data_IF_258843636696
#
_entry.id   IF_258843636696
#
_cell.length_a   1.000
_cell.length_b   1.000
_cell.length_c   1.000
_cell.angle_alpha   90.00
_cell.angle_beta   90.00
_cell.angle_gamma   90.00
#
_symmetry.space_group_name_H-M   'P 1'
#
loop_
_entity.id
_entity.type
_entity.pdbx_description
1 polymer ?
#
# COMPACT_ATOMS: atom_id res chain seq x y z
N UNK A 1 8.22 34.07 59.58
CA UNK A 1 7.24 33.30 58.23
C UNK A 1 8.08 32.99 57.53
N UNK A 2 8.04 31.57 57.12
CA UNK A 2 8.42 30.77 55.95
C UNK A 2 7.46 30.45 54.91
N UNK A 3 6.60 30.71 54.03
CA UNK A 3 5.91 30.57 52.79
C UNK A 3 6.69 29.75 51.97
N UNK A 4 5.75 27.95 52.58
CA UNK A 4 5.73 26.54 51.52
C UNK A 4 4.90 26.81 50.05
N UNK A 5 5.76 26.77 49.05
CA UNK A 5 5.05 26.87 47.77
C UNK A 5 5.12 25.72 47.62
N UNK A 6 3.76 24.58 47.89
CA UNK A 6 3.52 23.43 46.88
C UNK A 6 3.10 23.15 45.81
N UNK A 7 4.49 23.17 44.64
CA UNK A 7 3.88 23.04 43.52
C UNK A 7 3.43 21.98 43.18
N UNK A 8 2.08 21.44 43.13
CA UNK A 8 1.11 20.23 42.51
C UNK A 8 1.26 20.45 41.25
N UNK A 9 2.36 19.37 40.99
CA UNK A 9 2.36 18.86 38.80
C UNK A 9 1.32 17.69 38.57
N UNK A 10 0.01 18.78 38.24
CA UNK A 10 -1.13 17.81 37.82
C UNK A 10 -0.54 16.92 36.16
N UNK A 11 -0.09 16.10 36.40
CA UNK A 11 0.04 14.58 35.70
C UNK A 11 -1.70 14.10 35.43
N UNK A 12 -2.30 15.01 34.32
CA UNK A 12 -3.21 14.19 33.84
C UNK A 12 -2.94 13.04 32.63
N UNK A 13 -3.69 11.67 33.17
CA UNK A 13 -2.86 10.69 32.05
C UNK A 13 -3.08 11.43 30.42
N UNK A 14 -2.09 11.32 30.08
CA UNK A 14 -2.01 11.87 28.38
C UNK A 14 -2.47 10.72 27.97
N UNK A 15 -3.68 10.43 27.53
CA UNK A 15 -4.60 9.39 26.92
C UNK A 15 -4.06 9.41 25.60
N UNK A 16 -3.09 9.17 25.26
CA UNK A 16 -2.60 8.19 24.03
C UNK A 16 -4.12 7.93 23.42
N UNK A 17 -4.48 9.43 22.14
CA UNK A 17 -5.70 9.09 21.02
C UNK A 17 -5.30 8.26 20.22
N UNK A 18 -5.86 6.96 20.42
CA UNK A 18 -5.32 5.86 19.31
C UNK A 18 -5.79 6.07 18.02
N UNK A 19 -5.05 6.26 17.28
CA UNK A 19 -5.09 6.86 16.07
C UNK A 19 -5.62 6.21 15.09
N UNK A 20 -7.04 6.90 14.56
CA UNK A 20 -8.09 5.96 13.46
C UNK A 20 -7.46 4.97 13.17
N UNK A 21 -8.41 3.74 13.04
CA UNK A 21 -7.74 2.81 11.75
C UNK A 21 -8.11 3.18 10.45
N UNK A 22 -7.11 3.42 9.42
CA UNK A 22 -7.92 3.83 8.58
C UNK A 22 -8.78 2.41 7.42
N UNK A 23 -9.10 1.21 8.31
CA UNK A 23 -9.98 0.39 7.71
C UNK A 23 -11.11 0.58 8.52
N UNK A 24 -11.23 1.20 9.37
CA UNK A 24 -12.70 1.45 10.36
C UNK A 24 -13.23 2.76 9.79
N UNK A 25 -14.56 3.06 9.48
CA UNK A 25 -15.11 4.25 9.46
C UNK A 25 -15.66 4.67 10.86
N UNK A 26 -15.48 6.32 11.41
CA UNK A 26 -15.76 6.82 12.22
C UNK A 26 -17.17 6.77 12.09
N UNK A 27 -17.98 6.46 11.04
CA UNK A 27 -19.08 6.64 11.19
C UNK A 27 -19.86 4.86 9.92
N UNK A 28 -19.95 4.17 11.22
CA UNK A 28 -20.73 3.26 9.74
C UNK A 28 -21.48 3.05 9.50
N UNK A 29 -22.81 3.94 9.90
CA UNK A 29 -24.09 4.19 9.79
C UNK A 29 -24.04 4.90 8.10
N UNK A 30 -23.73 5.86 8.16
CA UNK A 30 -23.45 6.70 7.27
C UNK A 30 -22.52 6.11 6.00
N UNK A 31 -20.95 5.64 6.65
CA UNK A 31 -21.21 4.32 5.36
C UNK A 31 -21.79 3.84 4.73
N UNK A 32 -22.40 3.09 5.55
CA UNK A 32 -23.33 2.01 4.91
C UNK A 32 -24.19 2.55 3.90
N UNK A 33 -25.21 3.68 4.24
CA UNK A 33 -25.96 4.65 3.20
C UNK A 33 -25.11 5.19 2.01
N UNK A 34 -23.75 5.54 2.45
CA UNK A 34 -23.19 5.72 0.98
C UNK A 34 -22.94 4.90 0.16
N UNK A 35 -22.51 3.62 0.77
CA UNK A 35 -22.24 2.74 -0.14
C UNK A 35 -23.88 2.02 -0.87
N UNK A 36 -24.43 1.98 -0.01
CA UNK A 36 -25.74 1.61 -0.59
C UNK A 36 -26.74 2.43 -1.63
N UNK A 37 -26.44 3.65 -1.71
CA UNK A 37 -26.74 4.84 -2.25
C UNK A 37 -26.17 4.49 -3.95
N UNK A 38 -24.87 4.61 -3.93
CA UNK A 38 -24.41 4.05 -5.24
C UNK A 38 -23.77 2.74 -5.60
N UNK A 39 -24.41 1.44 -5.03
CA UNK A 39 -24.54 0.20 -5.28
C UNK A 39 -26.24 0.21 -6.07
N UNK A 40 -27.07 0.98 -5.07
CA UNK A 40 -28.34 0.93 -5.98
C UNK A 40 -28.68 2.01 -7.08
N UNK A 41 -27.34 2.48 -7.41
CA UNK A 41 -27.48 3.69 -8.96
C UNK A 41 -26.67 3.36 -9.57
N UNK A 42 -25.93 2.41 -9.99
CA UNK A 42 -24.88 1.62 -10.72
C UNK A 42 -26.28 0.20 -11.27
N UNK A 43 -25.93 0.14 -12.63
CA UNK A 43 -26.17 -1.19 -13.61
C UNK A 43 -25.22 -2.67 -13.10
N UNK A 44 -26.02 -3.85 -13.74
CA UNK A 44 -24.60 -5.12 -13.11
C UNK A 44 -23.74 -5.03 -14.02
N UNK A 45 -23.77 -4.66 -15.25
CA UNK A 45 -22.61 -4.27 -15.75
C UNK A 45 -21.53 -2.75 -15.43
N UNK A 46 -21.88 -1.88 -14.95
CA UNK A 46 -21.22 -0.87 -14.00
C UNK A 46 -21.09 -1.63 -12.89
N UNK A 47 -21.59 -2.18 -11.72
CA UNK A 47 -21.27 -2.87 -10.64
C UNK A 47 -20.24 -3.54 -10.94
N UNK A 48 -19.50 -4.62 -12.41
CA UNK A 48 -18.63 -5.58 -12.42
C UNK A 48 -17.44 -4.73 -13.01
N UNK A 49 -17.67 -3.67 -13.81
CA UNK A 49 -16.81 -1.92 -13.89
C UNK A 49 -16.27 -2.24 -12.83
N UNK A 50 -16.59 -2.27 -11.77
CA UNK A 50 -16.11 -1.21 -10.23
C UNK A 50 -14.95 -2.75 -9.88
N UNK A 51 -15.07 -3.77 -10.76
CA UNK A 51 -14.01 -4.78 -10.01
C UNK A 51 -12.88 -4.92 -10.20
N UNK A 52 -12.75 -4.01 -11.80
CA UNK A 52 -11.56 -3.70 -12.70
C UNK A 52 -10.45 -2.63 -12.33
N UNK A 53 -9.27 -2.86 -12.21
CA UNK A 53 -8.14 -1.87 -11.68
C UNK A 53 -7.15 -1.91 -12.75
N UNK A 54 -7.40 -1.37 -13.97
CA UNK A 54 -5.98 -1.17 -14.87
C UNK A 54 -4.61 -0.76 -14.66
N UNK A 55 -3.54 -1.16 -15.00
CA UNK A 55 -2.57 -0.16 -14.70
C UNK A 55 -2.56 0.97 -16.18
N UNK A 56 -1.93 1.69 -15.46
CA UNK A 56 -2.06 3.22 -16.08
C UNK A 56 -0.18 3.71 -16.01
N UNK A 57 0.50 3.99 -17.26
CA UNK A 57 1.78 4.52 -17.65
C UNK A 57 1.45 5.95 -17.79
N UNK A 58 2.01 6.73 -16.76
CA UNK A 58 1.72 8.54 -17.25
C UNK A 58 3.45 8.89 -17.49
N UNK A 59 3.90 7.43 -17.86
CA UNK A 59 5.25 8.00 -19.13
C UNK A 59 4.71 8.03 -20.51
N UNK A 60 3.45 7.40 -21.00
CA UNK A 60 2.69 7.00 -22.10
C UNK A 60 2.34 8.34 -23.20
N UNK A 61 1.81 8.26 -23.68
CA UNK A 61 1.47 9.08 -24.59
C UNK A 61 -0.33 9.75 -24.23
N UNK A 62 -0.72 10.33 -25.20
CA UNK A 62 -2.33 10.63 -24.61
C UNK A 62 -3.48 9.84 -25.39
N UNK A 63 -2.62 8.90 -26.53
CA UNK A 63 -3.83 7.59 -26.77
C UNK A 63 -3.63 6.91 -25.51
N UNK A 64 -2.74 6.43 -24.90
CA UNK A 64 -2.95 5.61 -23.42
C UNK A 64 -3.82 6.13 -22.99
N UNK A 65 -3.98 7.50 -22.37
CA UNK A 65 -4.73 8.76 -21.32
C UNK A 65 -6.17 8.65 -22.33
N UNK A 66 -6.21 8.49 -23.29
CA UNK A 66 -8.06 8.44 -23.85
C UNK A 66 -8.23 6.59 -23.78
N UNK A 67 -7.68 5.84 -23.98
CA UNK A 67 -8.11 4.75 -23.52
C UNK A 67 -8.36 4.39 -21.78
N UNK A 68 -7.79 5.16 -21.16
CA UNK A 68 -8.12 4.73 -19.94
C UNK A 68 -9.41 6.13 -19.24
N UNK A 69 -9.53 6.76 -19.98
CA UNK A 69 -10.67 8.03 -19.72
C UNK A 69 -11.70 7.12 -20.74
N UNK A 70 -11.47 6.17 -21.60
CA UNK A 70 -12.96 5.73 -21.68
C UNK A 70 -13.32 3.81 -21.37
N UNK A 71 -12.33 3.74 -20.63
CA UNK A 71 -12.33 2.87 -19.48
C UNK A 71 -13.36 3.58 -18.66
N UNK A 72 -12.87 4.43 -17.73
CA UNK A 72 -13.28 5.42 -16.58
C UNK A 72 -15.02 5.48 -17.22
N UNK A 73 -15.46 6.29 -18.45
CA UNK A 73 -16.81 6.68 -18.92
C UNK A 73 -17.08 5.74 -19.08
N UNK A 74 -17.10 4.49 -20.00
CA UNK A 74 -18.34 3.52 -20.56
C UNK A 74 -18.42 2.37 -19.77
N UNK A 75 -17.06 2.10 -18.97
CA UNK A 75 -17.07 0.82 -17.74
C UNK A 75 -17.02 0.99 -16.72
N UNK A 76 -17.12 2.49 -16.40
CA UNK A 76 -17.13 2.68 -14.43
C UNK A 76 -15.84 1.45 -13.87
N UNK A 77 -14.83 1.92 -14.23
CA UNK A 77 -13.84 1.16 -13.59
C UNK A 77 -13.71 1.55 -11.99
N UNK A 78 -13.10 0.88 -10.63
CA UNK A 78 -13.67 1.15 -9.78
C UNK A 78 -12.09 1.52 -9.26
N UNK A 79 -11.20 1.19 -9.85
CA UNK A 79 -9.45 1.93 -9.27
C UNK A 79 -8.69 1.76 -10.65
N UNK A 80 -7.22 2.44 -10.42
CA UNK A 80 -6.50 2.71 -11.24
C UNK A 80 -5.25 2.09 -10.66
N UNK A 81 -4.40 1.62 -11.47
CA UNK A 81 -2.90 1.59 -10.22
C UNK A 81 -2.22 2.15 -11.05
N UNK A 82 -1.06 3.11 -10.25
CA UNK A 82 -0.06 4.05 -11.59
C UNK A 82 0.88 3.08 -11.53
N UNK A 83 1.71 2.97 -12.29
CA UNK A 83 2.79 2.62 -12.45
C UNK A 83 3.70 3.78 -13.55
N UNK A 84 4.77 3.80 -13.97
CA UNK A 84 6.53 4.24 -14.49
C UNK A 84 5.85 5.81 -14.87
N UNK A 85 6.42 6.56 -14.65
CA UNK A 85 6.19 8.05 -15.30
C UNK A 85 7.12 9.21 -14.37
N UNK A 86 6.27 10.05 -14.04
CA UNK A 86 6.96 11.27 -13.13
C UNK A 86 5.29 12.28 -12.29
N UNK A 87 5.74 12.69 -10.85
CA UNK A 87 5.23 12.75 -10.30
C UNK A 87 3.90 13.97 -10.92
N UNK A 88 4.28 14.80 -11.67
CA UNK A 88 3.64 15.98 -12.30
C UNK A 88 2.62 15.45 -12.93
N UNK A 89 2.82 14.66 -14.17
CA UNK A 89 2.26 13.92 -14.99
C UNK A 89 1.30 12.85 -14.58
N UNK A 90 1.41 11.91 -13.57
CA UNK A 90 0.35 11.60 -13.11
C UNK A 90 -0.81 12.46 -11.82
N UNK A 91 -0.40 13.09 -11.53
CA UNK A 91 -1.21 14.07 -10.74
C UNK A 91 -1.91 14.66 -12.00
N UNK A 92 -1.78 15.53 -12.34
CA UNK A 92 -2.54 16.03 -13.67
C UNK A 92 -3.33 15.16 -14.22
N UNK A 93 -3.27 13.85 -14.96
CA UNK A 93 -3.73 12.79 -15.26
C UNK A 93 -5.05 11.63 -14.18
N UNK A 94 -4.37 12.07 -13.17
CA UNK A 94 -5.54 11.21 -12.18
C UNK A 94 -6.67 12.70 -11.47
N UNK A 95 -6.43 13.97 -11.86
CA UNK A 95 -7.10 14.49 -11.29
C UNK A 95 -7.64 14.82 -12.40
N UNK A 96 -7.82 14.51 -13.25
CA UNK A 96 -8.79 14.34 -14.83
C UNK A 96 -9.63 12.99 -14.90
N UNK A 97 -9.30 11.60 -14.59
CA UNK A 97 -9.76 10.57 -13.99
C UNK A 97 -10.88 10.74 -13.06
N UNK A 98 -10.42 11.74 -11.81
CA UNK A 98 -11.30 11.42 -10.72
C UNK A 98 -12.65 12.50 -10.96
N UNK A 99 -12.34 13.73 -12.10
CA UNK A 99 -13.04 14.59 -12.18
C UNK A 99 -14.64 13.98 -13.25
N UNK A 100 -13.79 12.62 -13.99
CA UNK A 100 -15.03 12.49 -15.08
C UNK A 100 -15.21 10.98 -14.72
N UNK A 101 -14.98 10.61 -13.63
CA UNK A 101 -15.67 9.02 -12.59
C UNK A 101 -16.57 9.38 -11.95
N UNK A 102 -17.89 8.61 -12.01
CA UNK A 102 -19.14 8.69 -11.86
C UNK A 102 -19.15 8.59 -10.11
N UNK A 103 -17.90 6.93 -10.07
CA UNK A 103 -17.64 6.80 -8.29
C UNK A 103 -16.22 7.31 -8.02
N UNK A 104 -15.91 7.62 -7.12
CA UNK A 104 -14.41 7.94 -7.09
C UNK A 104 -13.44 6.50 -7.36
N UNK A 105 -12.49 6.67 -8.10
CA UNK A 105 -11.57 5.76 -8.53
C UNK A 105 -10.91 5.51 -7.05
N UNK A 106 -10.61 4.07 -7.01
CA UNK A 106 -9.57 3.39 -6.28
C UNK A 106 -7.95 3.74 -6.36
N UNK A 107 -7.27 4.69 -5.88
CA UNK A 107 -5.82 4.87 -6.81
C UNK A 107 -4.79 3.80 -5.51
N UNK A 108 -4.04 2.81 -6.48
CA UNK A 108 -3.24 2.89 -5.80
C UNK A 108 -1.68 2.37 -6.59
N UNK A 109 -1.07 1.69 -6.46
CA UNK A 109 0.52 1.59 -6.16
C UNK A 109 1.00 0.92 -5.96
N UNK A 110 2.25 -0.04 -6.84
CA UNK A 110 3.76 -0.93 -6.04
C UNK A 110 4.31 0.13 -5.95
N UNK A 111 4.75 0.47 -4.41
CA UNK A 111 5.24 1.26 -3.98
C UNK A 111 6.46 0.61 -3.23
N UNK A 112 6.77 -0.67 -3.00
CA UNK A 112 7.83 -1.37 -1.98
C UNK A 112 8.92 -0.47 -1.44
N UNK A 113 9.23 0.03 -1.96
CA UNK A 113 10.43 1.40 -1.40
C UNK A 113 10.11 2.45 -1.35
N UNK A 114 9.02 2.93 -1.90
CA UNK A 114 8.62 4.39 -2.21
C UNK A 114 8.13 4.18 -3.16
N UNK A 115 7.64 5.40 -3.43
CA UNK A 115 7.05 5.90 -5.16
C UNK A 115 8.27 6.00 -6.22
N UNK A 116 9.42 5.84 -5.08
CA UNK A 116 10.85 6.35 -6.20
C UNK A 116 10.82 4.89 -7.32
N UNK A 117 9.93 3.55 -6.81
CA UNK A 117 10.17 2.33 -7.60
C UNK A 117 9.26 2.34 -9.05
N UNK A 118 8.32 3.15 -9.11
CA UNK A 118 7.80 3.67 -9.71
C UNK A 118 7.65 5.49 -10.67
N UNK A 119 8.25 5.79 -10.11
CA UNK A 119 8.22 7.28 -10.62
C UNK A 119 9.66 7.87 -11.03
N UNK A 120 10.00 8.59 -11.49
CA UNK A 120 11.48 9.39 -11.68
C UNK A 120 11.17 10.65 -10.83
N UNK A 121 12.31 11.59 -10.24
CA UNK A 121 12.52 12.63 -9.59
C UNK A 121 12.35 12.67 -8.23
N UNK A 122 12.23 12.08 -7.81
CA UNK A 122 11.23 11.64 -6.12
C UNK A 122 12.77 11.04 -5.36
N UNK A 123 12.04 11.01 -4.02
CA UNK A 123 13.68 10.44 -3.19
C UNK A 123 12.94 8.92 -2.98
N UNK A 124 13.90 7.68 -3.17
CA UNK A 124 14.64 7.00 -3.05
C UNK A 124 14.63 6.66 -1.56
N UNK A 125 13.81 5.34 -0.84
CA UNK A 125 14.11 4.44 0.20
C UNK A 125 14.86 3.69 -0.26
N UNK A 126 15.68 2.71 0.79
CA UNK A 126 16.57 2.00 0.70
C UNK A 126 15.51 0.63 0.48
N UNK A 127 16.30 -0.38 -0.24
CA UNK A 127 15.11 -1.66 0.20
C UNK A 127 14.99 -2.60 1.15
N UNK A 128 13.98 -3.33 1.31
CA UNK A 128 13.41 -3.95 2.48
C UNK A 128 14.71 -4.74 3.07
N UNK A 129 15.66 -5.10 2.44
CA UNK A 129 16.98 -6.24 2.70
C UNK A 129 17.89 -5.25 3.89
N UNK A 130 17.91 -4.15 3.22
CA UNK A 130 18.86 -3.29 4.06
C UNK A 130 18.01 -2.58 5.13
N UNK A 131 16.44 -2.45 5.10
CA UNK A 131 15.69 -2.08 6.16
C UNK A 131 15.69 -2.95 6.95
N UNK A 132 15.92 -4.62 6.89
CA UNK A 132 15.79 -5.67 7.83
C UNK A 132 16.88 -5.56 8.73
N UNK A 133 17.93 -5.45 7.92
CA UNK A 133 19.44 -5.19 9.10
C UNK A 133 19.19 -4.17 9.95
N UNK A 134 17.98 -3.06 9.88
CA UNK A 134 18.08 -2.14 11.26
C UNK A 134 17.38 -2.62 12.47
N UNK A 135 17.56 -2.77 13.60
CA UNK A 135 17.29 -3.44 14.90
C UNK A 135 15.90 -2.82 15.17
N UNK A 136 15.98 -1.22 14.94
CA UNK A 136 14.44 -0.59 15.94
C UNK A 136 13.94 -0.55 14.58
N UNK A 137 12.25 -1.30 15.11
CA UNK A 137 11.41 -1.19 14.47
C UNK A 137 10.47 -0.05 14.33
N UNK A 138 10.80 1.24 15.45
CA UNK A 138 10.47 2.31 15.17
C UNK A 138 10.87 2.84 13.70
N UNK A 139 12.01 3.35 13.80
CA UNK A 139 12.80 3.28 12.75
C UNK A 139 12.15 3.20 11.46
N UNK A 140 11.97 1.65 10.93
CA UNK A 140 10.83 1.36 10.09
C UNK A 140 9.12 1.72 9.98
N UNK A 141 8.76 1.61 10.96
CA UNK A 141 7.45 2.72 11.07
C UNK A 141 7.60 3.78 10.76
N UNK A 142 8.71 4.95 10.97
CA UNK A 142 8.96 5.99 10.57
C UNK A 142 9.04 6.08 9.07
N UNK A 143 10.05 5.55 8.91
CA UNK A 143 10.26 5.74 7.25
C UNK A 143 8.88 4.73 6.22
N UNK A 144 8.00 4.12 6.83
CA UNK A 144 6.47 3.42 6.11
C UNK A 144 5.65 5.08 6.28
N UNK A 145 5.57 6.08 7.36
CA UNK A 145 4.85 7.14 7.36
C UNK A 145 5.59 7.98 6.48
N UNK A 146 6.86 8.10 5.88
CA UNK A 146 6.94 9.15 4.68
C UNK A 146 6.60 8.59 3.47
N UNK A 147 6.97 7.19 3.53
CA UNK A 147 6.63 6.21 2.48
C UNK A 147 4.91 7.10 1.98
N UNK A 148 4.05 6.62 2.69
CA UNK A 148 2.93 6.72 2.91
C UNK A 148 2.56 8.18 2.16
N UNK A 149 3.28 9.49 3.49
CA UNK A 149 3.39 10.66 3.42
C UNK A 149 3.13 11.10 1.70
N UNK A 150 4.80 10.62 0.66
CA UNK A 150 4.75 10.77 -0.70
C UNK A 150 3.42 10.22 -1.36
N UNK A 151 2.74 8.83 -1.57
CA UNK A 151 1.89 8.49 -1.29
C UNK A 151 0.49 9.18 -1.91
N UNK A 152 0.66 9.54 -0.58
CA UNK A 152 -0.55 10.41 -0.17
C UNK A 152 -0.80 11.99 -0.58
N UNK A 153 0.40 12.30 -0.89
CA UNK A 153 0.35 13.70 -1.59
C UNK A 153 0.15 13.33 -3.60
N UNK A 154 0.26 12.50 -3.78
CA UNK A 154 0.31 12.07 -5.24
C UNK A 154 -1.60 11.51 -5.45
N UNK A 155 -2.13 11.60 -4.60
CA UNK A 155 -3.20 10.92 -4.35
C UNK A 155 -3.51 9.14 -4.32
N UNK A 156 -3.11 8.55 -3.93
CA UNK A 156 -2.57 7.20 -3.55
C UNK A 156 -3.19 6.80 -2.44
N UNK A 157 -4.45 5.88 -3.12
CA UNK A 157 -5.40 5.36 -1.19
C UNK A 157 -4.76 3.72 -1.45
N UNK A 158 -3.90 3.68 -1.60
CA UNK A 158 -3.42 2.48 -1.41
C UNK A 158 -1.96 1.68 -1.74
N UNK A 159 -1.37 1.13 -0.93
CA UNK A 159 0.01 0.80 -1.32
C UNK A 159 -0.04 -1.02 -1.64
N UNK A 160 0.90 -1.37 -2.74
CA UNK A 160 0.82 -3.02 -2.95
C UNK A 160 2.63 -3.17 -2.15
N UNK A 161 1.97 -2.90 -0.79
CA UNK A 161 3.06 -3.09 0.34
C UNK A 161 2.48 -3.61 1.50
N UNK A 162 3.38 -4.05 2.50
CA UNK A 162 4.90 -4.84 1.67
C UNK A 162 5.32 -6.07 1.85
N UNK A 163 6.07 -6.72 1.00
CA UNK A 163 6.52 -7.60 0.57
C UNK A 163 6.83 -8.50 2.40
N UNK A 164 6.05 -9.41 2.05
CA UNK A 164 6.66 -10.21 3.33
C UNK A 164 6.80 -11.97 3.14
N UNK A 165 7.25 -11.83 2.12
CA UNK A 165 8.02 -13.13 1.23
C UNK A 165 9.29 -13.20 2.66
N UNK A 166 9.93 -14.45 2.92
CA UNK A 166 10.58 -15.04 3.44
C UNK A 166 11.58 -15.26 2.75
N UNK A 167 12.93 -14.46 2.34
CA UNK A 167 14.12 -15.38 1.00
C UNK A 167 15.08 -16.31 1.74
N UNK A 168 14.50 -17.30 1.37
CA UNK A 168 14.80 -18.41 2.11
C UNK A 168 15.70 -19.70 0.79
N UNK A 169 15.37 -18.84 -0.17
CA UNK A 169 15.94 -19.17 -1.09
C UNK A 169 16.92 -18.23 -2.17
N UNK A 170 18.23 -18.27 -1.64
CA UNK A 170 19.39 -17.17 -2.50
C UNK A 170 19.17 -17.38 -4.34
N UNK A 171 18.77 -18.17 -4.55
CA UNK A 171 18.82 -18.22 -5.94
C UNK A 171 17.47 -17.75 -6.52
N UNK A 172 16.42 -17.14 -6.23
CA UNK A 172 15.18 -16.66 -6.17
C UNK A 172 15.59 -15.31 -6.93
N UNK A 173 15.44 -15.08 -8.25
CA UNK A 173 15.36 -14.50 -9.13
C UNK A 173 14.34 -13.07 -9.21
N UNK A 174 13.71 -13.51 -7.74
CA UNK A 174 11.95 -12.27 -7.95
C UNK A 174 12.33 -11.42 -6.64
N UNK A 175 12.28 -12.03 -5.38
CA UNK A 175 12.62 -11.81 -4.20
C UNK A 175 13.52 -10.66 -3.76
N UNK A 176 14.55 -11.46 -3.78
CA UNK A 176 16.05 -11.09 -3.12
C UNK A 176 15.91 -9.81 -2.23
N UNK A 177 16.53 -8.96 -3.08
CA UNK A 177 16.30 -7.45 -1.69
C UNK A 177 15.02 -6.92 -1.94
N UNK A 178 13.73 -7.59 -2.13
CA UNK A 178 13.16 -7.18 -2.46
C UNK A 178 12.29 -7.40 -0.49
N UNK A 179 12.51 -8.68 -0.10
CA UNK A 179 12.45 -9.24 1.40
C UNK A 179 13.10 -8.33 2.50
N UNK A 180 12.55 -8.13 3.63
CA UNK A 180 13.34 -7.90 4.22
C UNK A 180 14.36 -9.13 4.94
N UNK A 181 14.35 -9.99 4.79
CA UNK A 181 15.63 -11.22 5.38
C UNK A 181 14.94 -11.85 5.07
N UNK A 182 15.47 -13.58 6.09
CA UNK A 182 15.26 -14.47 5.75
C UNK A 182 14.79 -15.65 6.93
N UNK A 183 14.60 -14.74 8.23
CA UNK A 183 14.03 -14.98 9.08
C UNK A 183 12.38 -14.53 9.38
N UNK A 184 11.58 -15.56 9.52
CA UNK A 184 10.31 -15.00 9.52
C UNK A 184 9.68 -14.70 10.18
N UNK A 185 10.06 -14.23 11.95
CA UNK A 185 9.47 -13.09 12.81
C UNK A 185 10.29 -12.11 12.17
N UNK A 186 11.17 -11.66 11.45
CA UNK A 186 12.10 -10.47 11.35
C UNK A 186 11.41 -10.08 10.29
N UNK A 187 11.08 -10.72 9.19
CA UNK A 187 10.10 -10.23 8.36
C UNK A 187 8.48 -9.92 8.92
N UNK A 188 8.53 -10.57 9.57
CA UNK A 188 6.37 -10.45 10.05
C UNK A 188 6.59 -8.90 11.50
N UNK A 189 7.86 -8.83 11.55
CA UNK A 189 7.84 -7.30 12.70
C UNK A 189 8.20 -6.51 12.00
N UNK A 190 9.01 -6.38 11.02
CA UNK A 190 9.56 -5.26 9.58
C UNK A 190 7.74 -4.91 9.02
N UNK A 191 7.50 -5.76 8.68
CA UNK A 191 6.30 -5.90 7.57
C UNK A 191 5.38 -4.98 8.51
N UNK A 192 4.94 -5.58 9.95
CA UNK A 192 4.19 -5.00 10.66
C UNK A 192 4.55 -3.74 10.74
N UNK A 193 5.66 -3.45 11.44
CA UNK A 193 5.99 -1.85 11.15
C UNK A 193 6.06 -1.31 10.02
N UNK A 194 6.44 -1.13 9.31
CA UNK A 194 6.44 -0.55 7.95
C UNK A 194 4.70 -0.35 7.49
N UNK A 195 3.87 -1.51 7.71
CA UNK A 195 1.75 -1.62 7.43
C UNK A 195 1.80 -0.23 8.50
N UNK A 196 2.09 -0.40 9.42
CA UNK A 196 1.26 0.67 10.27
C UNK A 196 2.08 1.95 10.20
N UNK A 197 3.18 2.19 9.50
CA UNK A 197 3.93 3.76 9.49
C UNK A 197 3.16 4.11 8.25
N UNK A 198 2.75 3.13 7.24
CA UNK A 198 1.58 3.65 6.13
C UNK A 198 -0.04 3.97 6.53
N UNK A 199 -0.37 3.16 7.60
CA UNK A 199 -1.62 3.43 8.07
C UNK A 199 -1.87 4.54 8.47
N UNK A 200 -0.30 5.59 9.75
CA UNK A 200 0.14 6.51 10.04
C UNK A 200 -0.64 7.78 8.75
N UNK A 201 0.06 7.22 8.13
CA UNK A 201 -0.14 8.38 6.97
C UNK A 201 -1.57 8.30 6.15
N UNK A 202 -2.40 7.37 6.60
CA UNK A 202 -4.06 7.37 6.08
C UNK A 202 -3.82 6.59 4.49
N UNK A 203 -2.45 5.75 4.30
CA UNK A 203 -2.58 5.00 3.12
C UNK A 203 -2.92 3.20 3.87
N UNK A 204 -3.44 2.89 2.85
CA UNK A 204 -4.09 1.38 2.85
C UNK A 204 -2.95 0.41 2.63
N UNK A 205 -2.96 -0.94 3.26
CA UNK A 205 -1.70 -1.45 2.13
C UNK A 205 -1.66 -2.88 1.80
N UNK A 206 -1.56 -3.93 1.42
CA UNK A 206 -1.62 -5.31 0.84
C UNK A 206 -0.17 -6.12 0.98
N UNK A 207 -0.21 -6.69 2.06
CA UNK A 207 0.96 -7.44 2.43
C UNK A 207 1.41 -9.01 0.59
N UNK A 208 1.80 -8.84 0.82
CA UNK A 208 2.31 -9.88 -0.62
C UNK A 208 3.71 -10.67 -0.34
N UNK A 209 3.74 -11.53 -1.15
CA UNK A 209 2.55 -12.55 -1.96
C UNK A 209 2.06 -13.73 -1.48
N UNK A 210 1.58 -14.17 -1.02
CA UNK A 210 0.16 -14.45 -1.02
C UNK A 210 0.89 -16.04 -1.21
N UNK A 211 0.66 -17.28 -1.22
CA UNK A 211 0.72 -17.60 0.38
C UNK A 211 2.34 -17.93 -0.05
N UNK A 212 3.55 -16.92 -0.26
CA UNK A 212 4.84 -17.00 -0.26
C UNK A 212 5.74 -17.26 -1.41
N UNK A 213 6.70 -16.26 -1.88
CA UNK A 213 7.50 -16.48 -2.83
C UNK A 213 8.88 -16.28 -2.83
N UNK A 214 9.31 -16.51 -1.32
CA UNK A 214 10.78 -16.40 -1.12
C UNK A 214 11.71 -17.46 -1.37
N UNK A 215 11.15 -18.65 -1.57
CA UNK A 215 11.45 -20.19 -1.84
C UNK A 215 11.18 -20.47 -3.28
N UNK A 216 10.73 -19.80 -4.19
CA UNK A 216 10.42 -20.30 -5.12
C UNK A 216 11.65 -20.37 -6.21
N UNK A 217 12.38 -20.79 -7.36
CA UNK A 217 13.28 -20.82 -8.11
C UNK A 217 13.28 -19.89 -9.59
N UNK A 218 11.84 -19.63 -9.68
CA UNK A 218 11.27 -19.68 -11.27
C UNK A 218 10.86 -17.69 -11.17
N UNK A 219 10.39 -17.37 -12.46
CA UNK A 219 10.12 -15.88 -12.15
C UNK A 219 8.49 -16.20 -12.38
N UNK A 220 7.23 -15.63 -11.52
CA UNK A 220 6.13 -15.62 -11.77
C UNK A 220 5.50 -14.73 -12.71
N UNK A 221 6.60 -14.20 -13.61
CA UNK A 221 6.08 -12.71 -14.36
C UNK A 221 6.02 -13.71 -15.89
N UNK A 222 7.20 -15.07 -15.70
CA UNK A 222 7.43 -15.68 -16.95
C UNK A 222 6.89 -17.27 -16.78
N UNK A 223 6.05 -17.38 -15.90
CA UNK A 223 6.19 -19.34 -15.81
C UNK A 223 5.42 -18.96 -14.21
N UNK A 224 4.29 -20.18 -14.42
CA UNK A 224 3.66 -20.42 -13.39
C UNK A 224 4.48 -21.08 -11.82
N UNK A 225 5.19 -20.55 -11.09
CA UNK A 225 6.29 -21.38 -9.88
C UNK A 225 5.41 -22.20 -9.42
N UNK A 226 5.44 -23.42 -8.92
CA UNK A 226 4.95 -24.30 -8.37
C UNK A 226 5.61 -24.74 -6.52
N UNK A 227 5.32 -24.03 -5.47
CA UNK A 227 5.73 -24.23 -4.20
C UNK A 227 5.20 -25.74 -3.67
N UNK A 228 6.14 -26.31 -3.65
CA UNK A 228 5.70 -28.07 -3.08
C UNK A 228 6.11 -28.48 -2.07
N UNK A 229 5.66 -27.26 -1.06
CA UNK A 229 5.37 -27.40 0.52
C UNK A 229 4.00 -28.17 1.22
N UNK A 230 4.53 -28.83 2.52
CA UNK A 230 3.40 -29.45 2.73
C UNK A 230 2.54 -28.51 3.83
N UNK A 231 1.58 -28.87 4.04
CA UNK A 231 0.91 -27.46 5.12
C UNK A 231 1.43 -26.98 6.34
N UNK A 232 1.96 -27.94 6.95
CA UNK A 232 3.18 -27.32 7.82
C UNK A 232 3.93 -26.41 7.69
N UNK A 233 4.90 -27.21 6.56
CA UNK A 233 5.87 -26.14 5.95
C UNK A 233 5.15 -24.36 5.90
N UNK A 234 4.20 -24.25 5.26
CA UNK A 234 3.95 -23.19 4.43
C UNK A 234 3.22 -22.64 5.95
N UNK A 235 2.18 -22.82 6.60
CA UNK A 235 2.11 -21.82 7.88
C UNK A 235 2.87 -21.84 9.15
N UNK A 236 4.08 -22.40 9.18
CA UNK A 236 5.09 -22.32 9.84
C UNK A 236 6.54 -21.16 9.12
N UNK A 237 5.84 -21.20 7.70
CA UNK A 237 7.52 -20.39 7.22
C UNK A 237 7.01 -19.59 6.69
N UNK A 238 6.01 -19.39 5.50
CA UNK A 238 5.58 -18.74 4.61
C UNK A 238 4.34 -18.12 4.88
N UNK A 239 3.19 -18.54 5.99
CA UNK A 239 1.86 -17.47 5.76
C UNK A 239 1.99 -17.04 7.89
#
# INVERSE_FOLDING_TARGET
>A
MRILFSFFALFGPFSLAQQPDPLLSENPKHQQKWVDSIYQSLSLDQKIGQLFTPMVFSKKDEDHFDEIKNLIEKYYIGGIIFSLGSPFKQSQWLNEFQSISKVPLMISMDAEWGVAMRLDSVIAFPWNMTLGAIKDNTVIRRIGQRMGEQEWILGVHMSYAPVLDINTNPENPIIGNRSFGEDPKRVADKGVALMKGHHDAGILTSGKHFPGHGDTAKDSHKTLPTVNFDRFRLENTEI
#
